data_IF_258509223149
#
_entry.id   IF_258509223149
#
_cell.length_a   1.000
_cell.length_b   1.000
_cell.length_c   1.000
_cell.angle_alpha   90.00
_cell.angle_beta   90.00
_cell.angle_gamma   90.00
#
_symmetry.space_group_name_H-M   'P 1'
#
loop_
_entity.id
_entity.type
_entity.pdbx_description
1 polymer ?
#
# COMPACT_ATOMS: atom_id res chain seq x y z
N UNK A 1 -6.13 22.60 -12.60
CA UNK A 1 -5.65 23.46 -11.72
C UNK A 1 -4.42 22.58 -10.66
N UNK A 2 -5.23 21.44 -10.35
CA UNK A 2 -4.51 20.19 -9.86
C UNK A 2 -3.14 20.33 -10.04
N UNK A 3 -2.90 20.15 -12.10
CA UNK A 3 -1.54 19.99 -12.39
C UNK A 3 -0.85 21.15 -11.91
N UNK A 4 -1.08 22.53 -12.20
CA UNK A 4 -0.80 23.03 -11.25
C UNK A 4 0.12 23.52 -10.38
N UNK A 5 -0.98 23.12 -9.23
CA UNK A 5 -0.03 22.99 -7.95
C UNK A 5 0.94 21.90 -7.43
N UNK A 6 0.06 20.93 -8.18
CA UNK A 6 1.67 19.67 -8.21
C UNK A 6 2.85 20.52 -8.79
N UNK A 7 2.63 20.83 -9.89
CA UNK A 7 4.34 21.50 -10.49
C UNK A 7 4.89 22.53 -9.35
N UNK A 8 4.10 23.22 -9.01
CA UNK A 8 4.57 24.56 -8.11
C UNK A 8 5.28 23.52 -6.97
N UNK A 9 4.66 22.77 -6.25
CA UNK A 9 4.74 22.23 -5.56
C UNK A 9 6.32 21.51 -5.51
N UNK A 10 6.29 20.81 -6.55
CA UNK A 10 7.85 20.08 -7.34
C UNK A 10 8.39 21.07 -7.48
N UNK A 11 8.61 22.16 -8.04
CA UNK A 11 9.51 23.46 -8.02
C UNK A 11 9.72 23.80 -6.75
N UNK A 12 9.07 23.83 -5.92
CA UNK A 12 9.41 24.31 -4.56
C UNK A 12 10.70 23.00 -3.71
N UNK A 13 10.17 22.21 -3.82
CA UNK A 13 11.01 20.96 -3.71
C UNK A 13 12.07 20.55 -4.41
N UNK A 14 12.02 21.53 -5.85
CA UNK A 14 13.33 21.41 -6.59
C UNK A 14 14.52 22.22 -6.08
N UNK A 15 14.02 23.28 -5.67
CA UNK A 15 14.67 24.77 -5.19
C UNK A 15 15.40 24.14 -3.57
N UNK A 16 14.52 23.91 -3.34
CA UNK A 16 14.84 23.65 -1.65
C UNK A 16 16.30 22.26 -1.49
N UNK A 17 16.12 21.28 -2.38
CA UNK A 17 16.97 19.86 -2.87
C UNK A 17 18.07 20.85 -3.28
N UNK A 18 17.97 21.70 -4.32
CA UNK A 18 19.43 22.46 -4.61
C UNK A 18 20.47 23.04 -3.87
N UNK A 19 19.44 23.17 -2.49
CA UNK A 19 20.41 23.75 -1.15
C UNK A 19 20.91 22.05 -0.85
N UNK A 20 20.50 21.16 -0.47
CA UNK A 20 20.31 20.02 -0.39
C UNK A 20 21.26 18.86 -0.79
N UNK A 21 22.02 17.76 -0.01
CA UNK A 21 23.00 17.01 -0.77
C UNK A 21 21.85 15.96 -1.42
N UNK A 22 22.96 15.11 -2.11
CA UNK A 22 21.75 14.37 -3.19
C UNK A 22 21.29 13.29 -2.41
N UNK A 23 21.60 12.91 -1.09
CA UNK A 23 20.87 11.89 -0.58
C UNK A 23 19.49 12.15 -0.20
N UNK A 24 18.76 13.50 -0.44
CA UNK A 24 17.60 13.77 0.06
C UNK A 24 16.36 13.17 -0.99
N UNK A 25 17.12 13.04 -2.19
CA UNK A 25 15.70 12.75 -3.33
C UNK A 25 15.76 10.95 -3.15
N UNK A 26 16.66 10.33 -2.67
CA UNK A 26 17.00 9.14 -2.33
C UNK A 26 15.94 8.79 -1.07
N UNK A 27 15.86 9.62 -0.48
CA UNK A 27 15.35 9.16 0.76
C UNK A 27 13.51 9.23 0.64
N UNK A 28 13.17 10.95 0.26
CA UNK A 28 11.75 11.05 -0.50
C UNK A 28 11.19 10.05 -1.36
N UNK A 29 11.61 9.07 -1.82
CA UNK A 29 11.79 7.94 -3.07
C UNK A 29 11.43 6.59 -2.06
N UNK A 30 12.63 6.33 -0.84
CA UNK A 30 12.32 5.80 -0.44
C UNK A 30 10.94 5.43 0.49
N UNK A 31 10.63 6.71 1.39
CA UNK A 31 9.72 7.19 2.24
C UNK A 31 8.53 7.03 1.33
N UNK A 32 7.87 7.29 -0.27
CA UNK A 32 7.12 7.18 -0.60
C UNK A 32 6.76 5.84 -1.48
N UNK A 33 7.49 5.54 -1.50
CA UNK A 33 7.27 3.66 -1.93
C UNK A 33 7.32 2.81 -1.17
N UNK A 34 7.68 3.11 -0.18
CA UNK A 34 8.03 2.50 1.69
C UNK A 34 5.83 2.59 1.87
N UNK A 35 5.42 4.00 2.06
CA UNK A 35 4.80 4.18 2.65
C UNK A 35 3.06 3.59 1.59
N UNK A 36 3.58 3.64 0.35
CA UNK A 36 2.36 3.05 -1.06
C UNK A 36 2.64 1.73 -0.65
N UNK A 37 3.55 1.12 -0.39
CA UNK A 37 3.88 -0.50 -0.46
C UNK A 37 3.12 -1.04 0.93
N UNK A 38 3.78 -0.39 1.88
CA UNK A 38 2.93 -0.62 3.37
C UNK A 38 2.05 -0.58 3.42
N UNK A 39 0.80 0.62 2.76
CA UNK A 39 -0.16 0.60 2.72
C UNK A 39 -1.41 -0.31 2.14
N UNK A 40 -0.61 -0.48 0.87
CA UNK A 40 -1.75 -1.76 0.15
C UNK A 40 -0.92 -3.10 -0.08
N UNK A 41 -0.33 -3.23 0.23
CA UNK A 41 -0.13 -4.54 -0.09
C UNK A 41 -0.58 -5.68 0.68
N UNK A 42 -0.66 -5.41 1.90
CA UNK A 42 -1.12 -6.19 3.08
C UNK A 42 -2.78 -6.63 2.34
N UNK A 43 -3.88 -5.06 2.26
CA UNK A 43 -5.06 -5.33 2.27
C UNK A 43 -5.46 -6.10 0.60
N UNK A 44 -4.42 -5.90 -0.65
CA UNK A 44 -4.45 -6.29 -1.55
C UNK A 44 -4.81 -7.61 -1.26
N UNK A 45 -2.99 -8.54 -1.05
CA UNK A 45 -2.97 -9.95 -0.80
C UNK A 45 -4.22 -10.65 -0.25
N UNK A 46 -4.46 -9.81 1.08
CA UNK A 46 -5.50 -10.71 1.90
C UNK A 46 -6.62 -10.47 1.28
N UNK A 47 -7.33 -9.30 0.27
CA UNK A 47 -8.36 -9.67 -0.35
C UNK A 47 -8.95 -10.21 -1.51
N UNK A 48 -7.76 -10.72 -2.02
CA UNK A 48 -7.30 -11.83 -2.95
C UNK A 48 -7.52 -13.17 -2.30
N UNK A 49 -6.97 -13.54 -1.43
CA UNK A 49 -6.57 -15.26 -0.58
C UNK A 49 -8.42 -14.83 0.27
N UNK A 50 -9.03 -13.91 0.87
CA UNK A 50 -9.62 -14.27 2.39
C UNK A 50 -10.79 -13.17 1.50
N UNK A 51 -12.32 -13.98 1.83
CA UNK A 51 -13.23 -13.53 1.85
C UNK A 51 -13.91 -12.52 2.82
N UNK A 52 -13.12 -12.78 4.12
CA UNK A 52 -12.91 -12.06 5.42
C UNK A 52 -12.54 -10.86 5.75
N UNK A 53 -11.72 -10.22 4.66
CA UNK A 53 -11.07 -8.54 5.05
C UNK A 53 -12.22 -7.77 5.02
N UNK A 54 -12.34 -7.00 5.89
CA UNK A 54 -13.01 -5.91 6.41
C UNK A 54 -12.42 -4.84 5.74
N UNK A 55 -13.32 -3.55 5.93
CA UNK A 55 -13.20 -2.04 5.33
C UNK A 55 -12.24 -1.71 6.45
N UNK A 56 -12.71 -1.88 7.90
CA UNK A 56 -12.08 -1.13 9.14
C UNK A 56 -10.31 -1.78 8.93
N UNK A 57 -10.07 -3.02 8.14
CA UNK A 57 -9.08 -3.65 8.62
C UNK A 57 -7.99 -3.09 7.55
N UNK A 58 -8.19 -2.40 6.37
CA UNK A 58 -7.86 -2.00 5.08
C UNK A 58 -7.33 -0.35 6.03
N UNK A 59 -8.39 0.61 6.25
CA UNK A 59 -7.99 1.41 6.73
C UNK A 59 -6.91 1.61 8.27
N UNK A 60 -7.37 0.90 8.92
CA UNK A 60 -5.82 0.37 9.95
C UNK A 60 -4.92 0.28 8.93
N UNK A 61 -4.42 -0.77 8.21
CA UNK A 61 -3.76 -0.97 7.79
C UNK A 61 -2.59 0.53 7.18
N UNK A 62 -3.85 1.30 6.34
CA UNK A 62 -3.55 2.57 5.48
C UNK A 62 -2.85 3.72 6.52
N UNK A 63 -3.83 3.88 7.61
CA UNK A 63 -3.43 5.00 8.30
C UNK A 63 -1.75 4.39 9.34
N UNK A 64 -1.85 2.88 10.02
CA UNK A 64 -0.72 2.83 10.50
C UNK A 64 0.64 2.76 9.87
N UNK A 65 0.51 2.40 8.00
CA UNK A 65 1.67 2.51 7.27
C UNK A 65 1.91 3.95 6.87
N UNK A 66 0.67 4.98 7.33
CA UNK A 66 1.30 6.29 6.74
C UNK A 66 1.76 7.30 7.58
N UNK A 67 1.25 6.71 9.46
CA UNK A 67 1.62 7.22 10.39
C UNK A 67 2.97 7.07 10.53
N UNK A 68 3.73 5.43 11.07
CA UNK A 68 4.91 5.22 10.76
C UNK A 68 5.79 5.18 9.99
N UNK A 69 5.56 6.64 8.99
CA UNK A 69 6.11 6.85 7.44
C UNK A 69 6.31 7.99 7.97
N UNK A 70 5.10 8.60 8.14
CA UNK A 70 5.43 10.61 8.84
C UNK A 70 6.12 10.15 9.88
N UNK A 71 5.94 9.69 11.13
CA UNK A 71 6.88 9.39 12.42
C UNK A 71 8.12 9.21 11.55
N UNK A 72 8.56 8.45 11.30
CA UNK A 72 10.35 8.12 10.45
C UNK A 72 11.23 9.08 10.34
N UNK A 73 9.91 10.23 9.39
CA UNK A 73 10.34 11.38 9.04
C UNK A 73 10.48 12.74 10.16
N UNK A 74 9.18 12.99 10.76
CA UNK A 74 9.90 14.16 12.21
C UNK A 74 10.53 13.58 13.31
N UNK A 75 10.92 12.03 13.80
CA UNK A 75 11.25 11.30 14.98
C UNK A 75 12.46 10.56 14.56
N UNK A 76 13.14 10.76 13.46
CA UNK A 76 14.13 9.96 13.50
C UNK A 76 15.27 9.80 14.57
N UNK A 77 15.13 10.63 15.63
CA UNK A 77 16.19 10.36 16.11
C UNK A 77 15.71 9.00 17.50
N UNK A 78 14.27 8.99 17.35
CA UNK A 78 13.85 8.55 18.35
C UNK A 78 13.75 7.04 18.07
N UNK A 79 14.08 6.75 16.91
CA UNK A 79 13.88 5.26 16.10
C UNK A 79 15.02 4.52 16.01
N UNK A 80 15.07 3.24 16.27
CA UNK A 80 16.53 2.39 16.17
C UNK A 80 17.05 2.07 14.62
N UNK A 81 18.12 2.22 15.44
CA UNK A 81 19.28 2.85 13.36
C UNK A 81 19.50 2.13 12.03
N UNK A 82 18.86 0.67 12.53
CA UNK A 82 17.85 0.30 11.48
C UNK A 82 16.72 0.41 10.80
N UNK A 83 15.48 0.94 11.52
CA UNK A 83 14.57 1.32 11.15
C UNK A 83 14.20 3.21 11.00
N UNK A 84 15.91 3.77 11.01
CA UNK A 84 15.93 5.02 10.40
C UNK A 84 15.95 5.51 8.86
N UNK A 85 16.96 3.95 8.34
CA UNK A 85 16.59 3.89 6.71
C UNK A 85 15.18 3.92 6.41
N UNK A 86 14.47 4.83 5.34
CA UNK A 86 13.30 4.76 4.63
C UNK A 86 12.49 3.62 4.33
N UNK A 87 13.83 2.77 3.70
CA UNK A 87 13.49 1.50 3.17
C UNK A 87 13.26 0.71 4.02
N UNK A 88 14.29 0.52 5.01
CA UNK A 88 13.84 -0.50 6.36
C UNK A 88 12.11 -0.55 6.92
N UNK A 89 12.17 0.74 7.44
CA UNK A 89 10.64 1.46 7.44
C UNK A 89 9.63 1.09 6.61
N UNK A 90 10.06 1.15 4.97
CA UNK A 90 9.08 0.78 4.38
C UNK A 90 8.82 -0.62 4.49
N UNK A 91 9.74 -1.63 4.55
CA UNK A 91 9.73 -2.78 4.65
C UNK A 91 8.96 -3.92 5.73
N UNK A 92 9.26 -2.78 7.10
CA UNK A 92 8.58 -3.42 8.19
C UNK A 92 6.97 -2.91 8.63
N UNK A 93 6.74 -1.70 7.50
CA UNK A 93 5.30 -1.45 7.63
C UNK A 93 4.62 -2.71 6.70
N UNK A 94 5.32 -2.74 5.71
CA UNK A 94 4.70 -4.14 4.78
C UNK A 94 4.52 -5.30 5.67
N UNK A 95 5.24 -5.42 6.48
CA UNK A 95 5.44 -6.92 7.30
C UNK A 95 4.30 -6.85 8.43
N UNK A 96 4.26 -5.81 8.83
CA UNK A 96 3.28 -5.09 10.25
C UNK A 96 1.83 -5.12 9.73
N UNK A 97 1.92 -4.69 8.42
CA UNK A 97 0.31 -4.80 7.28
C UNK A 97 0.04 -5.90 7.27
N UNK A 98 0.47 -7.17 7.41
CA UNK A 98 0.68 -8.60 7.36
C UNK A 98 -0.05 -8.94 8.15
N UNK A 99 0.06 -8.28 9.46
CA UNK A 99 -0.58 -9.04 10.90
C UNK A 99 -1.36 -8.49 11.47
N UNK A 100 -1.37 -6.99 10.99
CA UNK A 100 -2.30 -5.98 11.03
C UNK A 100 -3.41 -6.41 10.79
N UNK A 101 -3.76 -6.56 9.74
CA UNK A 101 -5.17 -6.55 8.42
C UNK A 101 -5.95 -8.03 9.06
N UNK A 102 -4.96 -9.28 9.28
CA UNK A 102 -5.91 -10.40 9.56
C UNK A 102 -6.44 -10.10 11.11
N UNK A 103 -5.63 -9.31 12.03
CA UNK A 103 -6.11 -9.35 13.15
C UNK A 103 -6.77 -8.08 13.68
N UNK A 104 -7.30 -7.31 12.99
CA UNK A 104 -8.23 -6.44 13.04
C UNK A 104 -9.68 -6.80 12.35
N UNK A 105 -9.39 -8.02 11.19
CA UNK A 105 -10.04 -8.41 10.71
C UNK A 105 -11.15 -9.16 11.32
N UNK A 106 -10.25 -9.98 12.72
CA UNK A 106 -11.30 -10.84 13.15
C UNK A 106 -11.88 -9.96 14.23
N UNK A 107 -11.51 -8.63 14.84
CA UNK A 107 -12.06 -7.97 15.41
C UNK A 107 -13.17 -7.42 14.90
N UNK A 108 -13.56 -7.06 13.87
CA UNK A 108 -14.72 -6.20 13.11
C UNK A 108 -15.88 -7.06 12.58
N UNK A 109 -16.68 -7.12 11.99
CA UNK A 109 -17.85 -7.12 11.89
C UNK A 109 -17.54 -7.46 10.33
N UNK A 110 -17.86 -8.95 9.66
CA UNK A 110 -17.87 -9.38 8.73
C UNK A 110 -18.47 -8.61 7.39
N UNK A 111 -17.37 -8.32 6.31
CA UNK A 111 -18.48 -7.49 5.25
C UNK A 111 -19.82 -8.55 4.84
N UNK A 112 -20.47 -7.62 3.80
CA UNK A 112 -21.71 -8.31 3.40
C UNK A 112 -21.49 -9.41 2.76
N UNK A 113 -22.21 -10.87 3.07
CA UNK A 113 -21.82 -11.96 2.24
C UNK A 113 -22.10 -11.79 0.80
N UNK A 114 -22.99 -10.88 0.45
CA UNK A 114 -23.62 -11.13 -0.65
C UNK A 114 -22.92 -10.09 -1.69
N UNK A 115 -21.86 -9.27 -0.87
CA UNK A 115 -21.27 -8.42 -1.61
C UNK A 115 -19.76 -8.81 -2.48
N UNK A 116 -19.88 -10.12 -1.21
CA UNK A 116 -18.31 -10.45 -1.43
C UNK A 116 -18.31 -11.40 -2.14
N UNK A 117 -19.49 -12.38 -2.46
CA UNK A 117 -19.84 -13.45 -2.94
C UNK A 117 -19.89 -13.09 -4.24
N UNK A 118 -20.63 -11.86 -4.72
CA UNK A 118 -20.64 -11.34 -6.06
C UNK A 118 -19.36 -10.99 -6.47
N UNK A 119 -18.06 -10.59 -5.66
CA UNK A 119 -17.28 -9.96 -6.51
C UNK A 119 -16.27 -10.96 -6.47
N UNK A 120 -16.56 -12.32 -5.85
CA UNK A 120 -15.91 -13.72 -6.04
C UNK A 120 -16.52 -14.76 -6.87
N UNK A 121 -18.01 -14.27 -7.73
CA UNK A 121 -18.59 -15.03 -8.61
C UNK A 121 -17.37 -15.00 -9.75
N UNK A 122 -16.39 -13.75 -10.07
CA UNK A 122 -16.01 -14.25 -11.45
C UNK A 122 -14.70 -15.40 -11.29
N UNK A 123 -14.38 -16.13 -9.65
CA UNK A 123 -13.88 -17.08 -9.56
C UNK A 123 -14.83 -18.44 -9.56
N UNK A 124 -15.88 -18.58 -9.76
CA UNK A 124 -16.84 -19.71 -9.91
C UNK A 124 -17.63 -19.72 -11.47
N UNK A 125 -17.25 -18.90 -12.47
CA UNK A 125 -17.22 -19.10 -13.70
C UNK A 125 -16.18 -19.66 -14.32
N UNK A 126 -16.42 -21.15 -14.72
CA UNK A 126 -15.35 -21.47 -15.76
C UNK A 126 -15.76 -20.94 -17.06
N UNK A 127 -15.12 -20.30 -17.39
CA UNK A 127 -15.01 -19.79 -18.58
C UNK A 127 -14.50 -20.05 -19.76
N UNK A 128 -15.59 -21.23 -20.07
CA UNK A 128 -15.00 -22.32 -21.24
C UNK A 128 -15.08 -21.36 -22.37
N UNK A 129 -13.18 -21.12 -22.81
CA UNK A 129 -13.14 -20.33 -24.06
C UNK A 129 -12.97 -21.35 -25.21
N UNK A 130 -13.95 -20.98 -25.94
CA UNK A 130 -14.63 -21.58 -27.58
C UNK A 130 -12.62 -21.89 -28.27
N UNK A 131 -12.47 -23.27 -28.12
CA UNK A 131 -11.22 -22.98 -28.67
C UNK A 131 -11.45 -22.95 -30.20
N UNK A 132 -10.87 -22.43 -30.59
CA UNK A 132 -10.99 -21.64 -31.95
C UNK A 132 -10.57 -22.74 -33.05
N UNK A 133 -11.16 -23.80 -33.44
CA UNK A 133 -10.91 -24.42 -34.73
C UNK A 133 -10.89 -24.01 -35.92
N UNK A 134 -10.18 -23.24 -35.36
CA UNK A 134 -9.26 -22.83 -36.66
C UNK A 134 -7.84 -22.04 -37.22
N UNK A 135 -7.52 -23.91 -37.07
CA UNK A 135 -6.30 -23.87 -37.57
C UNK A 135 -6.94 -24.59 -39.16
N UNK A 136 -6.97 -23.91 -39.78
CA UNK A 136 -7.86 -24.34 -41.49
C UNK A 136 -6.83 -25.55 -42.03
N UNK A 137 -7.92 -26.50 -42.38
CA UNK A 137 -7.25 -27.33 -43.75
C UNK A 137 -7.12 -26.06 -44.81
#
# INVERSE_FOLDING_TARGET
ILVVVFIAISAILALIQYKSSVTFIAQLMGISWGALAGSFLAPFMFSLYSKKVSKASCWACFLFSSVLMLANIFFRAGFPTWLQSPINCGAFAMFAGMIIVPVVSLFTPKPDKELVDNAFACYEKETEVPQKTALGK
#
